data_IF_088552864173
#
_entry.id   IF_088552864173
#
_cell.length_a   1.000
_cell.length_b   1.000
_cell.length_c   1.000
_cell.angle_alpha   90.00
_cell.angle_beta   90.00
_cell.angle_gamma   90.00
#
_symmetry.space_group_name_H-M   'P 1'
#
loop_
_entity.id
_entity.type
_entity.pdbx_description
1 polymer ?
#
# COMPACT_ATOMS: atom_id res chain seq x y z
N UNK A 1 -2.04 30.61 -22.59
CA UNK A 1 -0.92 30.29 -21.23
C UNK A 1 -1.40 29.72 -20.06
N UNK A 2 -2.75 29.76 -19.98
CA UNK A 2 -3.25 28.84 -18.74
C UNK A 2 -3.65 27.55 -19.12
N UNK A 3 -4.27 27.38 -20.53
CA UNK A 3 -4.41 25.32 -20.62
C UNK A 3 -3.27 24.60 -20.86
N UNK A 4 -1.89 25.14 -20.49
CA UNK A 4 -0.74 24.22 -20.80
C UNK A 4 -0.21 24.05 -19.41
N UNK A 5 -0.86 24.93 -18.26
CA UNK A 5 -0.39 24.78 -16.55
C UNK A 5 -1.24 23.64 -16.23
N UNK A 6 -2.65 23.44 -16.33
CA UNK A 6 -3.47 22.63 -15.74
C UNK A 6 -3.29 20.87 -16.06
N UNK A 7 -2.67 20.90 -17.65
CA UNK A 7 -2.26 19.68 -17.84
C UNK A 7 -0.99 19.28 -17.39
N UNK A 8 -0.16 20.31 -16.94
CA UNK A 8 1.51 19.90 -16.27
C UNK A 8 1.36 19.25 -14.60
N UNK A 9 -0.15 20.62 -14.17
CA UNK A 9 -0.09 20.15 -12.65
C UNK A 9 -1.04 18.80 -12.98
N UNK A 10 -1.75 18.57 -13.74
CA UNK A 10 -2.54 17.23 -14.01
C UNK A 10 -1.62 15.79 -13.78
N UNK A 11 -0.76 16.43 -14.87
CA UNK A 11 0.51 15.12 -15.30
C UNK A 11 1.30 15.01 -13.92
N UNK A 12 1.70 16.15 -13.01
CA UNK A 12 2.33 16.07 -11.72
C UNK A 12 1.66 15.27 -10.65
N UNK A 13 0.05 14.93 -10.57
CA UNK A 13 -0.27 15.49 -9.74
C UNK A 13 -0.79 13.29 -10.18
N UNK A 14 -1.14 13.00 -10.97
CA UNK A 14 -0.76 11.10 -11.65
C UNK A 14 0.21 10.78 -11.19
N UNK A 15 1.23 11.22 -11.70
CA UNK A 15 3.07 11.11 -11.42
C UNK A 15 2.90 10.63 -10.23
N UNK A 16 2.72 11.55 -8.89
CA UNK A 16 2.70 11.32 -7.55
C UNK A 16 1.56 9.98 -7.13
N UNK A 17 0.31 9.92 -7.81
CA UNK A 17 -0.04 9.07 -7.50
C UNK A 17 0.19 7.61 -8.03
N UNK A 18 1.08 7.61 -9.29
CA UNK A 18 1.67 6.36 -9.89
C UNK A 18 3.25 5.95 -9.04
N UNK A 19 3.52 6.86 -8.13
CA UNK A 19 4.52 6.21 -6.96
C UNK A 19 4.15 5.25 -5.40
N UNK A 20 2.75 6.28 -5.51
CA UNK A 20 2.19 5.53 -4.28
C UNK A 20 1.70 3.78 -4.48
N UNK A 21 1.21 3.62 -5.71
CA UNK A 21 0.45 2.36 -6.22
C UNK A 21 1.54 0.77 -6.35
N UNK A 22 2.67 1.31 -5.71
CA UNK A 22 4.12 -0.10 -5.74
C UNK A 22 3.65 -0.37 -4.35
N UNK A 23 3.30 -0.56 -3.30
CA UNK A 23 2.92 -1.58 -2.38
C UNK A 23 2.42 -2.83 -2.73
N UNK A 24 3.12 -3.60 -3.43
CA UNK A 24 2.55 -5.11 -3.21
C UNK A 24 2.71 -5.46 -1.84
N UNK A 25 1.58 -6.29 -1.73
CA UNK A 25 1.52 -6.59 -0.09
C UNK A 25 2.13 -7.93 -0.07
N UNK A 26 3.47 -7.14 0.80
CA UNK A 26 4.58 -7.72 1.60
C UNK A 26 3.77 -8.58 2.48
N UNK A 27 3.76 -10.05 2.33
CA UNK A 27 3.38 -10.80 3.74
C UNK A 27 3.87 -10.54 5.07
N UNK A 28 2.69 -10.59 6.13
CA UNK A 28 2.97 -10.21 7.49
C UNK A 28 4.16 -9.96 7.86
N UNK A 29 4.20 -8.52 8.15
CA UNK A 29 5.50 -8.42 8.81
C UNK A 29 5.08 -8.35 10.45
N UNK A 30 5.86 -10.05 11.23
CA UNK A 30 5.69 -9.03 12.61
C UNK A 30 6.80 -9.37 13.06
N UNK A 31 7.77 -8.41 13.85
CA UNK A 31 9.09 -8.74 14.59
C UNK A 31 8.66 -9.61 15.92
N UNK A 32 10.07 -10.13 16.44
CA UNK A 32 10.14 -11.07 17.67
C UNK A 32 9.21 -10.10 18.60
N UNK A 33 8.20 -10.70 19.10
CA UNK A 33 7.78 -9.69 20.67
C UNK A 33 7.02 -10.34 21.41
N UNK A 34 6.58 -9.80 22.45
CA UNK A 34 6.28 -10.43 23.48
C UNK A 34 4.75 -9.98 23.93
N UNK A 35 4.01 -9.38 23.36
CA UNK A 35 2.80 -8.24 23.27
C UNK A 35 1.90 -9.22 22.97
N UNK A 36 1.23 -9.61 24.40
CA UNK A 36 0.08 -10.25 24.04
C UNK A 36 -0.95 -9.50 23.79
N UNK A 37 -2.27 -9.36 22.73
CA UNK A 37 -3.18 -8.87 22.25
C UNK A 37 -4.01 -10.05 22.29
N UNK A 38 -5.61 -8.70 22.79
CA UNK A 38 -6.96 -9.32 22.80
C UNK A 38 -7.57 -9.63 21.64
N UNK A 39 -7.33 -8.07 20.68
CA UNK A 39 -7.80 -7.87 19.78
C UNK A 39 -7.52 -9.07 18.48
N UNK A 40 -8.60 -9.60 18.15
CA UNK A 40 -8.72 -10.91 17.09
C UNK A 40 -7.98 -10.45 15.47
N UNK A 41 -8.08 -8.89 15.27
CA UNK A 41 -7.57 -8.31 13.66
C UNK A 41 -6.93 -7.49 14.32
N UNK A 42 -5.68 -7.00 13.68
CA UNK A 42 -4.38 -6.28 14.23
C UNK A 42 -3.71 -5.58 13.17
N UNK A 43 -3.56 -4.56 13.05
CA UNK A 43 -2.21 -3.68 11.78
C UNK A 43 -1.47 -2.89 12.84
N UNK A 44 -0.35 -2.61 12.71
CA UNK A 44 0.50 -1.66 13.03
C UNK A 44 1.30 -1.26 12.38
N UNK A 45 1.53 -0.42 11.47
CA UNK A 45 2.62 0.71 10.91
C UNK A 45 3.16 1.55 11.23
N UNK A 46 4.09 1.49 11.19
CA UNK A 46 5.46 3.23 10.91
C UNK A 46 4.70 3.73 9.88
N UNK A 47 3.74 4.92 10.49
CA UNK A 47 3.59 6.27 9.38
C UNK A 47 4.89 6.85 8.82
N UNK A 48 5.77 6.92 8.94
CA UNK A 48 7.15 7.50 8.32
C UNK A 48 7.44 6.88 7.01
N UNK A 49 7.60 5.21 6.97
CA UNK A 49 8.05 4.73 6.38
C UNK A 49 6.92 4.16 5.75
N UNK A 50 5.73 3.58 6.06
CA UNK A 50 4.52 2.69 5.79
C UNK A 50 4.66 1.23 5.52
N UNK A 51 6.04 0.80 6.44
CA UNK A 51 6.20 -0.47 6.81
C UNK A 51 5.46 -0.98 7.88
N UNK A 52 4.51 -2.23 7.72
CA UNK A 52 4.24 -2.87 8.32
C UNK A 52 5.01 -3.32 9.43
N UNK A 53 4.88 -3.46 10.90
CA UNK A 53 5.50 -4.03 12.07
C UNK A 53 5.29 -4.76 12.87
N UNK A 54 3.98 -5.37 12.60
CA UNK A 54 2.97 -5.88 13.33
C UNK A 54 1.44 -6.24 12.64
N UNK A 55 1.15 -7.40 12.44
CA UNK A 55 -0.53 -7.74 12.08
C UNK A 55 -0.43 -9.48 12.70
N UNK A 56 -1.50 -9.03 12.63
CA UNK A 56 -2.38 -10.38 13.10
C UNK A 56 -3.77 -10.50 12.43
N UNK A 57 -4.18 -11.39 11.33
CA UNK A 57 -5.18 -11.79 10.75
C UNK A 57 -5.71 -10.14 10.29
N UNK A 58 -4.82 -8.98 9.71
CA UNK A 58 -5.05 -8.02 8.90
C UNK A 58 -5.91 -7.73 7.94
N UNK A 59 -6.00 -8.88 6.97
CA UNK A 59 -7.13 -9.18 5.97
C UNK A 59 -8.23 -9.40 6.08
N UNK A 60 -9.06 -10.09 7.35
CA UNK A 60 -10.22 -10.72 8.08
C UNK A 60 -10.93 -9.79 7.96
N UNK A 61 -12.13 -10.14 7.43
CA UNK A 61 -13.17 -8.63 7.52
C UNK A 61 -13.87 -8.92 8.82
N UNK A 62 -14.20 -8.04 9.36
CA UNK A 62 -14.56 -7.78 10.41
C UNK A 62 -15.63 -6.56 10.38
N UNK A 63 -16.62 -6.49 11.55
CA UNK A 63 -17.62 -5.37 11.56
C UNK A 63 -16.76 -4.14 11.99
N UNK A 64 -16.88 -2.59 11.93
CA UNK A 64 -16.11 -1.63 12.28
C UNK A 64 -16.25 -0.98 13.24
N UNK A 65 -17.67 -1.26 13.59
CA UNK A 65 -18.55 -0.59 14.57
C UNK A 65 -18.93 1.15 14.30
N UNK A 66 -18.17 2.05 15.25
CA UNK A 66 -18.17 3.67 14.82
C UNK A 66 -17.13 4.19 14.34
N UNK A 67 -15.88 2.61 13.96
CA UNK A 67 -14.80 3.64 13.46
C UNK A 67 -15.13 4.13 12.10
N UNK A 68 -16.44 3.81 11.16
CA UNK A 68 -16.78 3.67 10.16
C UNK A 68 -17.20 5.00 10.02
N UNK A 69 -17.27 6.24 11.16
CA UNK A 69 -17.34 7.77 11.30
C UNK A 69 -16.25 8.69 10.50
N UNK A 70 -14.90 7.41 10.77
CA UNK A 70 -13.80 7.92 9.59
C UNK A 70 -14.14 7.83 8.49
N UNK A 71 -15.00 7.34 7.33
CA UNK A 71 -15.61 7.29 6.27
C UNK A 71 -16.37 8.43 5.83
N UNK A 72 -17.15 8.28 7.07
CA UNK A 72 -18.10 9.53 7.67
C UNK A 72 -17.96 11.03 7.58
N UNK A 73 -16.64 11.42 8.36
CA UNK A 73 -15.90 12.44 8.16
C UNK A 73 -15.33 12.64 6.84
N UNK A 74 -14.82 11.59 6.11
CA UNK A 74 -13.82 12.30 4.81
C UNK A 74 -15.03 12.56 3.85
N UNK A 75 -16.51 11.83 3.53
CA UNK A 75 -17.38 12.04 2.82
C UNK A 75 -17.95 13.93 3.00
N UNK A 76 -18.31 14.10 4.75
CA UNK A 76 -18.54 15.24 5.00
C UNK A 76 -17.52 16.81 4.71
N UNK A 77 -16.30 16.44 4.68
CA UNK A 77 -15.04 17.34 4.91
C UNK A 77 -14.95 17.48 2.82
N UNK A 78 -15.24 16.37 2.05
CA UNK A 78 -15.28 16.46 0.58
C UNK A 78 -16.38 17.05 0.25
N UNK A 79 -17.50 17.42 1.00
CA UNK A 79 -18.33 18.04 0.27
C UNK A 79 -19.36 18.91 0.60
N UNK A 80 -18.48 19.53 2.10
CA UNK A 80 -18.97 20.64 2.67
C UNK A 80 -17.38 21.76 2.25
N UNK A 81 -17.65 22.74 1.71
CA UNK A 81 -15.98 23.58 1.60
C UNK A 81 -16.26 24.23 2.62
N UNK A 82 -16.94 25.15 3.18
CA UNK A 82 -17.00 26.16 4.52
C UNK A 82 -17.21 25.25 5.85
N UNK A 83 -16.95 24.50 6.58
CA UNK A 83 -17.00 23.74 7.56
C UNK A 83 -17.68 24.69 8.96
N UNK A 84 -16.87 25.78 8.89
CA UNK A 84 -17.14 26.88 10.53
C UNK A 84 -18.47 27.70 10.24
N UNK A 85 -18.73 27.69 8.81
CA UNK A 85 -19.93 28.51 8.41
C UNK A 85 -21.33 27.81 8.26
N UNK A 86 -21.12 27.10 7.57
CA UNK A 86 -22.55 25.67 7.10
C UNK A 86 -23.34 25.81 7.96
N UNK A 87 -24.59 25.89 8.10
CA UNK A 87 -25.37 25.86 8.63
C UNK A 87 -26.45 24.48 8.32
N UNK A 88 -26.56 23.55 8.73
CA UNK A 88 -27.19 22.36 8.75
C UNK A 88 -28.29 22.25 9.56
N UNK A 89 -29.91 21.97 9.18
CA UNK A 89 -31.19 22.16 9.40
C UNK A 89 -31.18 20.75 10.12
N UNK A 90 -31.54 20.89 11.73
CA UNK A 90 -31.85 19.87 12.72
C UNK A 90 -33.13 19.31 12.37
N UNK A 91 -33.70 18.33 11.33
CA UNK A 91 -35.04 17.37 11.34
C UNK A 91 -35.37 16.46 12.58
N UNK A 92 -36.32 16.47 12.89
CA UNK A 92 -36.53 14.89 13.56
C UNK A 92 -36.44 14.20 13.26
N UNK A 93 -37.48 13.79 11.88
CA UNK A 93 -37.20 12.61 11.44
C UNK A 93 -36.20 11.95 10.46
N UNK A 94 -34.55 13.15 10.74
CA UNK A 94 -33.25 11.97 10.65
C UNK A 94 -33.38 11.59 11.91
N UNK A 95 -33.55 11.31 13.00
CA UNK A 95 -32.99 11.38 14.25
C UNK A 95 -34.24 10.57 15.07
N UNK A 96 -35.23 10.32 14.38
CA UNK A 96 -36.09 9.53 14.52
C UNK A 96 -35.67 7.54 14.51
N UNK A 97 -34.98 7.66 13.20
CA UNK A 97 -34.53 6.23 12.86
C UNK A 97 -33.32 5.82 14.17
N UNK A 98 -32.89 6.56 15.01
CA UNK A 98 -32.22 6.13 15.97
C UNK A 98 -33.02 5.59 17.30
N UNK A 99 -34.22 6.01 17.23
CA UNK A 99 -34.74 5.28 18.51
C UNK A 99 -34.75 3.84 18.40
N UNK A 100 -34.44 3.76 20.17
CA UNK A 100 -34.42 2.04 20.38
C UNK A 100 -33.40 1.80 19.57
N UNK A 101 -32.14 1.93 19.36
CA UNK A 101 -31.39 1.03 19.02
C UNK A 101 -29.94 1.26 19.38
N UNK A 102 -30.11 2.00 20.76
CA UNK A 102 -28.95 1.81 21.59
C UNK A 102 -27.63 2.67 21.16
N UNK A 103 -28.04 3.38 20.40
CA UNK A 103 -27.24 3.79 19.63
C UNK A 103 -26.28 5.33 20.44
N UNK A 104 -24.69 5.87 20.16
CA UNK A 104 -24.22 6.52 21.08
C UNK A 104 -25.15 7.88 20.51
N UNK A 105 -25.40 8.94 21.35
CA UNK A 105 -25.63 10.11 20.97
C UNK A 105 -24.86 11.45 21.19
N UNK A 106 -25.17 12.48 20.40
CA UNK A 106 -24.33 13.63 21.08
C UNK A 106 -25.61 14.90 21.43
N UNK A 107 -26.53 14.29 21.19
CA UNK A 107 -27.71 15.42 22.41
C UNK A 107 -28.06 16.12 21.14
N UNK A 108 -27.89 16.19 19.41
CA UNK A 108 -28.42 16.81 18.16
C UNK A 108 -29.91 17.13 18.04
N UNK A 109 -30.55 16.28 19.28
CA UNK A 109 -31.99 16.41 18.92
C UNK A 109 -32.29 17.91 19.92
N UNK A 110 -31.55 18.33 20.77
CA UNK A 110 -31.65 19.24 21.26
C UNK A 110 -31.61 20.65 20.26
N UNK A 111 -31.50 20.28 19.28
CA UNK A 111 -31.31 21.35 18.11
C UNK A 111 -32.64 21.34 16.92
N UNK A 112 -33.20 20.50 17.09
CA UNK A 112 -34.69 19.80 16.43
C UNK A 112 -35.06 21.14 16.20
N UNK A 113 -35.20 21.70 14.51
CA UNK A 113 -36.13 22.82 14.74
C UNK A 113 -35.11 23.80 14.30
N UNK A 114 -33.64 24.19 14.68
CA UNK A 114 -32.68 25.13 14.50
C UNK A 114 -31.77 24.37 13.76
N UNK A 115 -30.62 25.06 13.43
CA UNK A 115 -29.50 24.50 12.54
C UNK A 115 -28.27 24.38 13.32
N UNK A 116 -27.15 23.67 13.41
CA UNK A 116 -25.90 23.39 13.62
C UNK A 116 -25.02 23.59 12.57
N UNK A 117 -23.49 24.36 13.49
CA UNK A 117 -22.31 24.14 11.75
C UNK A 117 -22.16 23.24 11.87
N UNK A 118 -21.58 22.67 10.42
CA UNK A 118 -21.08 21.42 9.92
C UNK A 118 -19.64 20.86 10.63
N UNK A 119 -19.00 21.86 11.56
CA UNK A 119 -17.73 21.79 12.06
C UNK A 119 -18.15 21.56 13.86
N UNK A 120 -19.81 21.81 14.46
CA UNK A 120 -20.21 21.21 16.01
C UNK A 120 -20.57 19.90 15.39
N UNK A 121 -20.98 19.53 14.03
CA UNK A 121 -21.66 17.89 13.60
C UNK A 121 -20.23 17.39 13.71
N UNK A 122 -19.34 17.51 12.94
CA UNK A 122 -18.15 16.73 12.86
C UNK A 122 -17.38 16.56 14.27
N UNK A 123 -17.52 17.19 15.04
CA UNK A 123 -17.25 17.57 16.58
C UNK A 123 -18.57 16.00 17.28
N UNK A 124 -19.41 16.78 17.29
CA UNK A 124 -20.52 15.76 17.91
C UNK A 124 -20.43 14.05 17.25
N UNK A 125 -20.26 14.07 15.88
CA UNK A 125 -19.47 12.72 15.86
C UNK A 125 -18.46 11.95 16.08
N UNK A 126 -17.00 12.91 16.18
CA UNK A 126 -15.85 12.27 15.98
C UNK A 126 -16.02 11.81 17.60
N UNK A 127 -16.03 13.05 18.85
CA UNK A 127 -15.89 13.32 19.78
C UNK A 127 -16.46 11.81 21.12
N UNK A 128 -17.90 12.37 20.71
CA UNK A 128 -18.49 11.60 22.12
C UNK A 128 -19.42 10.06 20.74
N UNK A 129 -18.55 9.98 19.95
CA UNK A 129 -18.98 9.21 18.85
C UNK A 129 -20.44 9.25 18.45
N UNK A 130 -21.78 10.45 18.43
CA UNK A 130 -22.59 10.67 18.05
C UNK A 130 -22.99 10.06 16.71
N UNK A 131 -24.04 9.40 16.38
CA UNK A 131 -24.92 8.64 15.95
C UNK A 131 -25.97 9.60 15.13
N UNK A 132 -26.40 10.36 15.43
CA UNK A 132 -27.13 11.33 15.50
C UNK A 132 -26.45 12.61 14.81
N UNK A 133 -25.58 13.23 14.96
CA UNK A 133 -24.71 13.80 14.34
C UNK A 133 -24.17 12.99 12.72
N UNK A 134 -24.12 12.05 12.97
CA UNK A 134 -23.63 11.41 11.16
C UNK A 134 -24.89 10.98 11.05
N UNK A 135 -25.98 10.92 10.81
CA UNK A 135 -27.28 10.70 10.45
C UNK A 135 -27.73 12.36 9.73
N UNK A 136 -27.48 13.19 10.62
CA UNK A 136 -27.87 14.48 10.32
C UNK A 136 -26.67 15.07 9.05
N UNK A 137 -25.15 14.50 9.26
CA UNK A 137 -24.79 14.96 7.53
C UNK A 137 -25.19 14.11 6.80
N UNK A 138 -24.78 12.87 6.69
CA UNK A 138 -25.64 12.29 5.68
C UNK A 138 -26.65 12.52 5.36
N UNK A 139 -27.99 12.67 6.04
CA UNK A 139 -28.95 13.71 5.51
C UNK A 139 -28.85 14.89 4.57
N UNK A 140 -28.06 15.48 4.84
CA UNK A 140 -27.72 16.99 4.59
C UNK A 140 -27.13 16.63 2.67
N UNK A 141 -25.70 15.80 3.22
CA UNK A 141 -25.09 15.45 2.14
C UNK A 141 -25.99 14.53 0.75
N UNK A 142 -26.58 13.75 1.54
CA UNK A 142 -27.27 13.12 1.04
C UNK A 142 -28.44 13.64 -0.25
N UNK A 143 -28.93 14.77 0.20
CA UNK A 143 -29.80 15.47 -0.39
C UNK A 143 -31.28 15.21 0.43
N UNK A 144 -31.78 14.46 1.13
CA UNK A 144 -32.55 13.77 2.09
C UNK A 144 -32.97 12.96 2.02
N UNK A 145 -31.73 11.45 1.61
CA UNK A 145 -31.08 10.54 1.38
C UNK A 145 -30.39 10.05 1.86
N UNK A 146 -29.97 9.12 2.62
CA UNK A 146 -29.02 8.97 3.26
C UNK A 146 -28.74 7.93 2.88
N UNK A 147 -29.27 6.95 1.34
CA UNK A 147 -28.71 5.96 0.80
C UNK A 147 -27.78 6.75 -0.59
N UNK A 148 -27.93 7.91 -0.69
CA UNK A 148 -27.49 8.50 -1.80
C UNK A 148 -25.30 8.78 -1.19
N UNK A 149 -25.85 9.24 0.41
CA UNK A 149 -24.41 9.20 1.00
C UNK A 149 -23.54 7.75 1.34
N UNK A 150 -24.08 7.51 1.42
CA UNK A 150 -23.73 5.69 1.78
C UNK A 150 -22.98 5.06 0.30
N UNK A 151 -23.75 5.24 -0.71
CA UNK A 151 -22.98 5.19 -2.29
C UNK A 151 -21.84 6.32 -2.12
N UNK A 152 -21.59 7.40 -1.97
CA UNK A 152 -20.56 7.79 -2.07
C UNK A 152 -19.15 7.40 -0.86
N UNK A 153 -19.99 6.96 0.71
CA UNK A 153 -18.58 6.22 0.96
C UNK A 153 -18.31 5.16 0.73
N UNK A 154 -19.06 3.85 -0.42
CA UNK A 154 -18.48 3.24 -1.23
C UNK A 154 -18.21 3.26 -2.02
N UNK A 155 -18.18 4.32 -3.34
CA UNK A 155 -17.03 4.66 -4.13
C UNK A 155 -16.02 5.71 -3.58
N UNK A 156 -16.05 6.18 -2.31
CA UNK A 156 -14.71 6.65 -1.56
C UNK A 156 -13.63 5.24 -1.49
N UNK A 157 -14.26 4.18 -0.54
CA UNK A 157 -13.68 3.68 -0.37
C UNK A 157 -12.41 2.51 -1.84
N UNK A 158 -13.41 2.61 -2.80
CA UNK A 158 -13.20 1.66 -3.91
C UNK A 158 -12.20 2.51 -4.51
N UNK A 159 -11.94 4.10 -4.58
CA UNK A 159 -11.53 4.77 -4.72
C UNK A 159 -9.93 4.42 -4.47
N UNK A 160 -9.84 4.73 -2.57
CA UNK A 160 -8.77 4.06 -1.71
C UNK A 160 -8.33 2.98 -2.01
N UNK A 161 -8.81 2.05 -2.77
CA UNK A 161 -8.16 0.33 -2.75
C UNK A 161 -8.84 -0.03 -2.02
N UNK A 162 -9.86 0.10 -1.26
CA UNK A 162 -10.22 -0.50 0.13
C UNK A 162 -10.99 -1.70 -0.67
N UNK A 163 -10.10 -3.03 -0.89
CA UNK A 163 -11.11 -4.26 -1.47
C UNK A 163 -12.37 -4.95 -0.74
N UNK A 164 -11.98 -4.97 0.12
CA UNK A 164 -12.48 -5.71 1.40
C UNK A 164 -13.51 -5.24 2.16
N UNK A 165 -14.13 -3.70 1.96
CA UNK A 165 -15.10 -3.16 2.89
C UNK A 165 -16.20 -2.88 2.08
N UNK A 166 -17.22 -2.51 2.64
CA UNK A 166 -18.83 -2.06 2.45
C UNK A 166 -18.99 -1.67 3.54
N UNK A 167 -19.80 -0.51 3.29
CA UNK A 167 -20.62 0.66 4.38
C UNK A 167 -22.08 0.50 3.96
N UNK A 168 -22.72 0.14 4.60
CA UNK A 168 -24.49 -0.06 4.57
C UNK A 168 -25.02 1.01 5.19
N UNK A 169 -24.54 1.91 6.51
CA UNK A 169 -25.17 2.77 7.15
C UNK A 169 -23.77 4.14 7.46
N UNK A 170 -23.67 5.21 7.96
CA UNK A 170 -23.13 6.04 8.09
C UNK A 170 -22.35 6.49 9.88
N UNK A 171 -23.06 5.34 10.53
CA UNK A 171 -22.51 5.62 11.66
C UNK A 171 -22.02 4.11 12.24
N UNK A 172 -22.07 3.63 11.43
CA UNK A 172 -21.85 1.83 12.36
C UNK A 172 -22.37 1.00 13.05
N UNK A 173 -23.58 1.04 12.69
CA UNK A 173 -24.48 0.37 13.52
C UNK A 173 -24.37 -1.20 12.74
N UNK A 174 -24.76 -1.81 13.39
CA UNK A 174 -24.71 -3.74 13.00
C UNK A 174 -25.52 -3.53 11.59
N UNK A 175 -25.10 -4.26 11.04
CA UNK A 175 -25.86 -4.72 9.60
C UNK A 175 -24.40 -5.83 8.85
N UNK A 176 -25.51 -7.11 8.52
CA UNK A 176 -24.14 -7.59 8.02
C UNK A 176 -23.37 -7.52 6.68
N UNK A 177 -24.13 -6.44 6.28
CA UNK A 177 -23.12 -6.26 4.91
C UNK A 177 -22.37 -4.80 4.91
N UNK A 178 -22.20 -4.88 6.48
CA UNK A 178 -21.38 -3.23 6.95
C UNK A 178 -19.96 -3.80 7.44
N UNK A 179 -18.96 -4.15 6.69
CA UNK A 179 -17.90 -4.86 7.19
C UNK A 179 -16.72 -3.91 6.26
N UNK A 180 -15.57 -4.52 7.15
CA UNK A 180 -14.21 -3.99 6.59
C UNK A 180 -13.01 -4.62 7.18
N UNK A 181 -11.50 -4.27 6.74
CA UNK A 181 -10.76 -5.32 7.36
C UNK A 181 -9.32 -3.88 8.14
N UNK A 182 -8.60 -4.54 8.91
CA UNK A 182 -7.74 -3.53 9.45
C UNK A 182 -6.87 -2.70 8.56
N UNK A 183 -6.14 -3.47 7.44
CA UNK A 183 -5.53 -2.97 6.19
C UNK A 183 -6.22 -1.84 5.17
N UNK A 184 -7.78 -2.06 5.60
CA UNK A 184 -8.89 -1.01 4.65
C UNK A 184 -8.66 0.10 5.55
N UNK A 185 -9.03 -0.81 6.74
CA UNK A 185 -8.76 1.13 7.42
C UNK A 185 -7.54 1.84 7.81
N UNK A 186 -6.83 0.70 7.69
CA UNK A 186 -5.21 1.60 7.22
C UNK A 186 -5.97 2.98 6.68
N UNK A 187 -5.66 2.36 5.43
CA UNK A 187 -5.95 3.15 3.95
C UNK A 187 -6.77 4.65 4.10
N UNK A 188 -7.94 4.38 4.42
CA UNK A 188 -9.02 4.96 4.76
C UNK A 188 -8.53 6.25 5.75
N UNK A 189 -8.10 5.93 7.31
CA UNK A 189 -7.39 6.43 7.91
C UNK A 189 -6.18 7.58 7.82
N UNK A 190 -5.75 6.58 6.77
CA UNK A 190 -4.19 7.61 6.01
C UNK A 190 -4.47 8.32 5.34
N UNK A 191 -5.78 8.33 4.83
CA UNK A 191 -6.17 9.22 3.81
C UNK A 191 -6.91 10.61 4.33
N UNK A 192 -7.74 10.48 5.56
CA UNK A 192 -8.48 10.90 6.99
C UNK A 192 -7.20 11.99 7.32
N UNK A 193 -6.13 11.33 7.59
CA UNK A 193 -4.91 12.49 8.17
C UNK A 193 -5.05 13.52 6.93
N UNK A 194 -5.20 13.15 5.98
CA UNK A 194 -4.58 14.05 4.75
C UNK A 194 -5.67 15.75 4.60
N UNK A 195 -6.58 15.73 5.63
CA UNK A 195 -8.10 16.02 5.37
C UNK A 195 -8.18 17.17 6.61
N UNK A 196 -7.98 18.42 5.57
CA UNK A 196 -8.63 19.38 6.96
C UNK A 196 -9.33 19.34 8.21
N UNK A 197 -8.72 19.73 9.43
CA UNK A 197 -9.42 19.70 10.64
C UNK A 197 -9.65 18.26 11.39
N UNK A 198 -9.08 17.33 10.96
CA UNK A 198 -9.04 15.82 11.42
C UNK A 198 -8.64 15.78 12.66
N UNK A 199 -6.97 15.61 12.70
CA UNK A 199 -6.28 15.46 14.07
C UNK A 199 -6.86 16.26 14.82
N UNK A 200 -7.37 17.53 15.00
CA UNK A 200 -7.48 18.86 15.73
C UNK A 200 -9.34 18.30 16.53
N UNK A 201 -10.02 17.88 15.74
CA UNK A 201 -10.93 17.02 15.66
C UNK A 201 -11.00 15.80 16.40
N UNK A 202 -10.15 14.56 15.93
CA UNK A 202 -10.32 13.62 16.75
C UNK A 202 -8.75 13.43 17.89
N UNK A 203 -8.54 14.55 18.43
CA UNK A 203 -7.56 14.79 19.09
C UNK A 203 -8.20 15.01 20.84
N UNK A 204 -9.48 16.01 20.10
CA UNK A 204 -9.84 16.77 21.51
C UNK A 204 -10.48 15.73 22.38
N UNK A 205 -10.27 15.94 23.65
CA UNK A 205 -10.93 15.37 24.84
C UNK A 205 -12.20 15.98 25.31
N UNK A 206 -12.81 17.24 24.70
CA UNK A 206 -13.82 18.30 25.25
C UNK A 206 -14.23 18.88 24.49
N UNK A 207 -15.02 18.60 24.13
CA UNK A 207 -16.07 20.08 23.03
C UNK A 207 -17.27 20.66 23.89
N UNK A 208 -17.26 21.91 23.45
CA UNK A 208 -18.65 22.31 23.64
C UNK A 208 -19.17 22.59 22.29
N UNK A 209 -20.51 22.52 21.81
CA UNK A 209 -21.27 23.30 21.02
C UNK A 209 -21.32 24.36 20.93
N UNK A 210 -21.52 25.23 19.90
CA UNK A 210 -22.38 26.62 19.83
C UNK A 210 -23.63 26.86 20.13
N UNK A 211 -24.00 27.25 21.51
CA UNK A 211 -25.19 27.41 22.05
C UNK A 211 -25.76 26.13 23.05
N UNK A 212 -24.52 25.36 23.19
CA UNK A 212 -24.94 24.43 24.61
C UNK A 212 -24.39 24.44 25.70
N UNK A 213 -24.92 23.78 26.46
CA UNK A 213 -24.22 23.87 28.11
C UNK A 213 -23.20 22.98 28.70
N UNK A 214 -23.68 21.82 27.95
CA UNK A 214 -23.12 20.53 28.00
C UNK A 214 -21.63 20.08 27.05
N UNK A 215 -20.75 19.94 27.46
CA UNK A 215 -19.42 19.33 26.90
C UNK A 215 -19.83 18.17 26.48
N UNK A 216 -19.41 18.38 25.30
CA UNK A 216 -19.08 16.38 24.38
C UNK A 216 -17.81 15.94 25.44
N UNK A 217 -17.67 14.60 25.56
CA UNK A 217 -16.70 14.07 25.91
C UNK A 217 -16.20 13.17 24.60
N UNK A 218 -14.79 12.66 24.87
CA UNK A 218 -14.11 11.66 23.81
C UNK A 218 -14.42 10.15 24.53
N UNK A 219 -14.55 9.21 23.39
CA UNK A 219 -14.92 7.92 24.19
C UNK A 219 -13.13 7.29 24.23
N UNK A 220 -12.44 7.76 23.64
CA UNK A 220 -10.92 7.71 23.61
C UNK A 220 -10.21 7.50 24.77
N UNK A 221 -10.10 6.75 25.65
CA UNK A 221 -9.02 6.39 27.23
C UNK A 221 -8.24 6.84 26.95
N UNK A 222 -7.11 6.47 25.70
CA UNK A 222 -5.66 6.43 25.68
C UNK A 222 -5.31 8.04 25.84
N UNK A 223 -6.47 8.98 25.08
CA UNK A 223 -5.67 10.62 25.12
C UNK A 223 -6.24 11.10 26.04
N UNK A 224 -7.33 11.19 26.62
CA UNK A 224 -7.96 11.53 28.00
C UNK A 224 -7.41 11.77 29.44
N UNK A 225 -5.72 12.26 29.74
CA UNK A 225 -5.11 12.61 30.92
C UNK A 225 -6.22 12.78 31.97
N UNK A 226 -7.45 12.79 31.94
CA UNK A 226 -8.12 13.38 33.43
C UNK A 226 -8.77 11.94 33.43
N UNK A 227 -9.38 10.89 32.48
CA UNK A 227 -10.56 9.82 32.27
C UNK A 227 -10.07 8.83 31.96
N UNK A 228 -8.61 8.89 31.49
CA UNK A 228 -8.06 7.48 30.82
C UNK A 228 -7.74 6.44 32.05
N UNK A 229 -7.17 6.47 33.18
CA UNK A 229 -6.66 5.99 34.46
C UNK A 229 -5.74 5.25 33.81
N UNK A 230 -5.71 3.88 33.76
CA UNK A 230 -4.57 2.90 33.68
C UNK A 230 -4.31 2.92 31.97
N UNK A 231 -5.40 3.40 31.29
CA UNK A 231 -5.63 3.33 29.51
C UNK A 231 -4.82 4.08 28.63
N UNK A 232 -4.34 5.77 29.59
CA UNK A 232 -4.11 6.72 29.13
C UNK A 232 -2.60 6.17 29.02
N UNK A 233 -2.46 6.63 28.16
CA UNK A 233 -0.55 6.59 27.29
C UNK A 233 -0.54 8.10 26.56
N UNK A 234 0.27 8.81 27.25
CA UNK A 234 0.95 10.09 26.58
C UNK A 234 1.25 10.52 25.38
N UNK A 235 1.64 9.30 24.72
CA UNK A 235 2.29 9.73 23.06
C UNK A 235 1.06 9.34 22.06
N UNK A 236 -0.10 8.98 22.57
CA UNK A 236 -1.05 8.38 21.81
C UNK A 236 -1.75 9.40 21.38
N UNK A 237 -2.26 9.59 19.93
CA UNK A 237 -3.42 10.96 19.49
C UNK A 237 -4.06 9.98 18.71
N UNK A 238 -5.96 10.73 19.18
CA UNK A 238 -6.89 10.20 18.40
C UNK A 238 -7.20 8.84 18.37
N UNK A 239 -7.85 7.81 17.52
CA UNK A 239 -8.65 8.59 16.38
C UNK A 239 -10.13 8.40 16.68
N UNK A 240 -10.40 6.88 16.91
CA UNK A 240 -11.93 6.90 16.67
C UNK A 240 -11.46 5.70 17.60
N UNK A 241 -12.58 5.19 18.79
CA UNK A 241 -13.37 4.06 18.86
C UNK A 241 -14.56 3.22 18.18
N UNK A 242 -15.01 2.35 18.27
CA UNK A 242 -16.37 1.73 18.06
C UNK A 242 -16.65 0.67 18.90
N UNK A 243 -17.99 0.09 19.21
CA UNK A 243 -18.61 -0.98 20.27
C UNK A 243 -19.94 -1.26 19.18
N UNK A 244 -20.07 -2.51 19.14
CA UNK A 244 -20.88 -3.15 19.16
C UNK A 244 -21.22 -4.22 19.64
N UNK A 245 -22.16 -5.33 19.90
CA UNK A 245 -22.22 -6.79 19.99
C UNK A 245 -21.68 -7.36 19.11
N UNK A 246 -22.06 -7.68 17.94
CA UNK A 246 -20.77 -8.20 16.78
C UNK A 246 -19.58 -7.81 16.63
N UNK A 247 -19.45 -6.29 16.73
CA UNK A 247 -17.99 -6.03 16.19
C UNK A 247 -16.94 -6.31 17.37
N UNK A 248 -17.50 -6.08 18.42
CA UNK A 248 -16.42 -6.38 19.78
C UNK A 248 -16.11 -4.90 19.68
N UNK A 249 -15.30 -4.81 20.27
CA UNK A 249 -14.52 -3.61 20.23
C UNK A 249 -13.50 -3.30 19.41
N UNK A 250 -13.39 -2.10 19.16
CA UNK A 250 -12.84 -1.62 17.95
C UNK A 250 -12.19 -0.02 18.00
N UNK A 251 -10.80 0.04 17.33
CA UNK A 251 -9.91 1.24 17.58
C UNK A 251 -9.34 1.30 16.82
N UNK A 252 -9.18 2.61 16.20
CA UNK A 252 -8.37 3.19 15.40
C UNK A 252 -7.61 4.25 15.84
N UNK A 253 -6.11 4.48 16.37
CA UNK A 253 -5.28 5.62 16.92
C UNK A 253 -3.71 5.31 16.33
N UNK A 254 -3.04 6.58 16.65
CA UNK A 254 -1.92 6.90 16.17
C UNK A 254 -1.21 7.03 17.41
N UNK A 255 0.37 6.83 18.07
CA UNK A 255 1.57 7.56 18.76
C UNK A 255 2.34 7.86 18.39
N UNK A 256 2.90 8.78 18.54
CA UNK A 256 4.24 9.51 18.24
C UNK A 256 5.06 10.13 18.88
N UNK A 257 6.70 9.56 18.70
CA UNK A 257 7.51 9.84 20.38
C UNK A 257 9.07 9.62 19.60
N UNK A 258 9.71 10.18 19.90
CA UNK A 258 11.32 10.30 19.42
C UNK A 258 11.42 10.46 17.63
N UNK A 259 10.46 10.97 16.98
CA UNK A 259 10.65 11.20 15.87
C UNK A 259 9.97 9.96 15.37
N UNK A 260 9.22 8.77 15.77
CA UNK A 260 8.95 7.70 15.35
C UNK A 260 7.19 8.31 15.45
N UNK A 261 6.16 8.01 14.42
CA UNK A 261 4.92 8.08 14.37
C UNK A 261 4.72 6.28 13.84
N UNK A 262 3.47 5.48 14.46
CA UNK A 262 2.77 4.49 14.13
C UNK A 262 1.27 4.69 14.65
N UNK A 263 0.56 3.98 13.31
CA UNK A 263 -0.72 3.88 13.50
C UNK A 263 -1.18 2.55 13.88
N UNK A 264 -2.47 2.16 14.51
CA UNK A 264 -2.58 0.65 15.14
C UNK A 264 -4.49 0.98 14.64
N UNK A 265 -4.40 -0.04 14.30
CA UNK A 265 -5.81 -0.70 13.74
C UNK A 265 -6.24 -2.21 14.50
N UNK A 266 -6.99 -1.56 15.42
CA UNK A 266 -7.57 -3.43 16.25
C UNK A 266 -8.85 -3.51 16.07
N UNK A 267 -9.48 -4.25 15.69
CA UNK A 267 -10.47 -4.88 15.60
C UNK A 267 -11.32 -6.17 16.09
N UNK A 268 -12.37 -6.41 16.98
CA UNK A 268 -13.10 -7.53 17.33
C UNK A 268 -12.25 -7.91 18.32
N UNK A 269 -11.83 -6.67 19.57
CA UNK A 269 -11.44 -7.53 20.50
C UNK A 269 -12.65 -7.82 21.59
N UNK A 270 -12.52 -8.36 22.77
CA UNK A 270 -13.78 -8.91 23.39
C UNK A 270 -14.49 -7.86 24.33
N UNK A 271 -16.01 -8.20 23.93
CA UNK A 271 -17.12 -7.21 24.39
C UNK A 271 -18.29 -8.34 24.91
N UNK A 272 -18.39 -7.74 26.26
CA UNK A 272 -20.02 -8.43 26.67
C UNK A 272 -20.88 -6.93 27.01
N UNK A 273 -21.69 -6.97 26.66
CA UNK A 273 -22.82 -5.75 27.24
C UNK A 273 -23.02 -6.13 28.67
N UNK A 274 -22.94 -5.00 29.61
CA UNK A 274 -23.11 -4.91 30.98
C UNK A 274 -21.92 -5.58 31.66
N UNK A 275 -20.71 -6.11 31.10
CA UNK A 275 -19.71 -7.14 31.59
C UNK A 275 -18.73 -6.29 31.73
N UNK A 276 -18.33 -5.18 32.70
CA UNK A 276 -16.97 -4.32 32.43
C UNK A 276 -16.35 -3.63 31.71
N UNK A 277 -16.00 -2.33 32.46
CA UNK A 277 -15.06 -1.72 31.45
C UNK A 277 -13.74 -1.81 31.01
N UNK A 278 -13.49 -3.31 30.49
CA UNK A 278 -12.42 -3.73 30.16
C UNK A 278 -11.99 -3.29 28.54
N UNK A 279 -11.24 -2.34 28.35
CA UNK A 279 -10.66 -1.77 27.06
C UNK A 279 -9.64 -2.56 26.31
N UNK A 280 -9.92 -3.91 26.10
CA UNK A 280 -8.76 -4.40 25.71
C UNK A 280 -8.22 -3.81 24.45
N UNK A 281 -8.88 -2.90 23.50
CA UNK A 281 -8.32 -2.53 22.34
C UNK A 281 -6.96 -1.29 22.95
N UNK A 282 -7.54 -1.12 23.55
CA UNK A 282 -6.92 0.40 24.40
C UNK A 282 -5.68 -0.28 25.10
N UNK A 283 -5.62 -1.37 26.19
CA UNK A 283 -4.45 -2.22 26.38
C UNK A 283 -3.26 -2.43 25.21
N UNK A 284 -3.99 -3.52 24.47
CA UNK A 284 -3.11 -3.78 23.02
C UNK A 284 -2.37 -2.88 22.61
N UNK A 285 -3.30 -1.35 22.23
CA UNK A 285 -2.79 -0.37 21.45
C UNK A 285 -1.36 0.13 22.21
N UNK A 286 -1.26 0.47 23.46
CA UNK A 286 -0.33 1.08 23.99
C UNK A 286 0.82 0.22 24.84
N UNK A 287 0.66 -1.12 24.55
CA UNK A 287 1.42 -1.91 24.86
C UNK A 287 1.96 -2.24 23.04
N UNK A 288 1.35 -2.42 22.06
CA UNK A 288 1.92 -2.44 20.92
C UNK A 288 2.84 -1.18 20.62
N UNK A 289 2.12 -0.32 20.64
CA UNK A 289 3.42 1.06 20.98
C UNK A 289 4.18 1.26 21.46
N UNK A 290 3.82 0.47 22.66
CA UNK A 290 5.64 0.89 23.78
C UNK A 290 6.27 0.05 23.05
N UNK A 291 5.80 -0.71 22.80
CA UNK A 291 7.14 -2.50 21.70
C UNK A 291 7.38 -1.56 20.74
N UNK A 292 6.74 -0.94 19.82
CA UNK A 292 7.44 -0.41 19.00
C UNK A 292 8.33 0.95 19.25
N UNK A 293 7.97 1.76 19.73
CA UNK A 293 8.92 2.63 20.33
C UNK A 293 10.12 2.59 20.96
N UNK A 294 10.15 1.78 21.67
CA UNK A 294 11.31 1.33 22.84
C UNK A 294 11.96 0.54 21.95
N UNK A 295 11.81 -0.66 21.19
CA UNK A 295 12.35 -1.97 20.54
C UNK A 295 12.86 -1.66 19.13
N UNK A 296 11.88 -0.73 18.64
CA UNK A 296 12.11 -0.67 16.96
C UNK A 296 12.71 0.33 16.58
N UNK A 297 13.98 0.58 15.53
CA UNK A 297 14.50 1.95 14.84
C UNK A 297 14.55 1.68 13.60
N UNK A 298 14.88 3.23 13.24
CA UNK A 298 15.44 2.87 11.27
C UNK A 298 16.47 2.96 11.31
N UNK A 299 17.06 1.85 10.16
CA UNK A 299 18.28 1.32 10.06
C UNK A 299 18.66 1.48 9.02
N UNK A 300 19.84 1.93 8.09
CA UNK A 300 19.68 2.16 6.71
C UNK A 300 20.21 0.08 6.40
N UNK A 301 19.76 0.05 5.94
CA UNK A 301 19.76 -1.35 5.63
C UNK A 301 20.77 -2.31 3.81
N UNK A 302 20.78 -0.93 3.42
CA UNK A 302 21.67 -1.15 2.33
C UNK A 302 21.83 0.07 1.53
N UNK A 303 22.93 0.49 1.20
CA UNK A 303 23.58 1.97 0.84
C UNK A 303 24.58 1.85 -0.47
N UNK A 304 23.79 2.69 -1.19
CA UNK A 304 24.36 2.80 -2.97
C UNK A 304 26.28 3.14 -2.65
N UNK A 305 26.29 3.32 -1.22
CA UNK A 305 28.21 3.52 -1.80
C UNK A 305 28.74 2.12 -1.33
N UNK A 306 27.88 0.95 -1.28
CA UNK A 306 28.67 -0.80 -0.90
C UNK A 306 28.02 -1.40 -1.95
N UNK A 307 28.75 -2.40 -2.79
CA UNK A 307 28.53 -2.96 -3.89
C UNK A 307 27.55 -3.95 -3.17
N UNK A 308 26.62 -4.99 -3.52
CA UNK A 308 25.34 -6.14 -3.54
C UNK A 308 25.92 -6.71 -3.85
N UNK A 309 26.44 -7.12 -4.98
CA UNK A 309 26.73 -7.67 -6.30
C UNK A 309 27.47 -7.42 -7.39
N UNK A 310 27.98 -9.05 -7.77
CA UNK A 310 29.10 -8.59 -9.42
C UNK A 310 27.87 -9.43 -10.37
N UNK A 311 28.01 -8.73 -11.70
CA UNK A 311 27.67 -9.34 -12.93
C UNK A 311 28.43 -9.83 -13.89
N UNK A 312 28.53 -10.69 -14.48
CA UNK A 312 28.98 -10.72 -15.64
C UNK A 312 28.98 -9.89 -17.09
N UNK A 313 29.93 -9.63 -17.60
CA UNK A 313 29.93 -8.67 -18.76
C UNK A 313 30.35 -8.98 -20.04
N UNK A 314 29.49 -9.24 -21.07
CA UNK A 314 29.56 -9.67 -22.45
C UNK A 314 30.29 -8.13 -23.40
N UNK A 315 30.86 -8.67 -24.73
CA UNK A 315 31.18 -7.78 -25.89
C UNK A 315 32.07 -6.78 -24.99
N UNK A 316 32.71 -6.98 -23.55
CA UNK A 316 33.56 -5.99 -23.22
C UNK A 316 35.16 -6.24 -23.20
N UNK A 317 36.03 -5.78 -24.20
CA UNK A 317 37.37 -5.92 -23.81
C UNK A 317 38.19 -6.01 -22.81
N UNK A 318 38.62 -6.87 -22.05
CA UNK A 318 39.61 -6.71 -20.42
C UNK A 318 38.78 -6.59 -19.86
N UNK A 319 37.70 -6.44 -19.32
CA UNK A 319 36.49 -6.90 -18.51
C UNK A 319 35.36 -7.52 -18.76
N UNK A 320 35.74 -9.01 -17.81
CA UNK A 320 34.67 -9.83 -17.42
C UNK A 320 33.27 -10.02 -17.23
N UNK A 321 33.48 -8.94 -16.08
CA UNK A 321 32.36 -8.64 -14.41
C UNK A 321 32.48 -6.53 -14.26
N UNK A 322 31.34 -6.79 -13.79
CA UNK A 322 31.16 -5.15 -12.85
C UNK A 322 30.28 -5.26 -11.90
N UNK A 323 30.58 -4.63 -10.99
CA UNK A 323 29.95 -4.39 -9.64
C UNK A 323 28.70 -3.75 -9.67
N UNK A 324 27.81 -4.04 -8.68
CA UNK A 324 26.25 -3.47 -9.36
C UNK A 324 25.94 -2.98 -7.83
N UNK A 325 25.56 -1.51 -7.34
CA UNK A 325 25.01 -1.17 -6.34
C UNK A 325 23.77 -0.58 -6.44
N UNK A 326 23.06 -0.35 -5.27
CA UNK A 326 22.02 -0.34 -4.74
C UNK A 326 21.24 1.44 -5.42
N UNK A 327 20.05 1.68 -5.92
CA UNK A 327 20.23 2.95 -6.83
C UNK A 327 20.59 3.97 -6.16
N UNK A 328 19.91 3.70 -4.94
CA UNK A 328 19.43 4.36 -3.89
C UNK A 328 19.94 4.05 -2.70
N UNK A 329 20.26 4.51 -1.48
CA UNK A 329 19.93 4.14 0.11
C UNK A 329 18.53 3.88 0.86
N UNK A 330 18.73 2.70 1.16
CA UNK A 330 17.51 2.41 1.62
C UNK A 330 17.47 2.22 3.31
N UNK A 331 16.52 2.43 3.72
CA UNK A 331 16.49 2.32 4.96
C UNK A 331 15.09 1.80 5.36
N UNK A 332 15.00 0.73 6.55
CA UNK A 332 14.03 0.46 7.02
C UNK A 332 13.85 0.46 8.71
N UNK A 333 12.36 0.26 9.00
CA UNK A 333 12.38 -0.02 10.40
C UNK A 333 12.67 -1.28 10.96
N UNK A 334 13.53 -1.89 11.46
CA UNK A 334 14.06 -3.19 12.31
C UNK A 334 14.43 -2.80 13.58
N UNK A 335 14.37 -3.94 14.50
CA UNK A 335 14.53 -4.44 15.73
C UNK A 335 16.12 -3.55 15.88
N UNK A 336 15.98 -3.34 17.52
CA UNK A 336 17.35 -2.51 17.71
C UNK A 336 18.40 -3.29 17.51
N UNK A 337 18.86 -4.38 17.76
CA UNK A 337 19.13 -6.01 18.32
C UNK A 337 19.67 -6.39 16.69
N UNK A 338 18.62 -5.81 16.00
CA UNK A 338 19.47 -6.15 14.22
C UNK A 338 21.08 -6.04 13.46
N UNK A 339 21.42 -7.25 13.07
CA UNK A 339 22.88 -6.90 12.54
C UNK A 339 22.89 -7.54 11.39
N UNK A 340 23.96 -7.18 10.66
CA UNK A 340 24.14 -7.66 8.83
C UNK A 340 23.92 -9.08 8.81
N UNK A 341 23.57 -9.82 9.81
CA UNK A 341 23.01 -11.76 9.82
C UNK A 341 21.62 -11.54 9.68
N UNK A 342 20.80 -10.75 10.02
CA UNK A 342 19.22 -10.18 9.73
C UNK A 342 19.12 -10.23 8.34
N UNK A 343 19.95 -9.41 7.47
CA UNK A 343 19.61 -8.77 6.77
C UNK A 343 19.76 -9.65 5.32
N UNK A 344 18.71 -10.41 4.71
CA UNK A 344 19.25 -11.39 3.38
C UNK A 344 18.46 -10.34 2.43
N UNK A 345 19.16 -10.24 1.18
CA UNK A 345 19.64 -9.51 0.15
C UNK A 345 19.42 -10.46 -0.99
N UNK A 346 17.89 -10.50 -1.18
CA UNK A 346 17.63 -11.45 -2.57
C UNK A 346 17.61 -10.90 -4.31
N UNK A 347 18.86 -11.02 -4.65
CA UNK A 347 18.48 -10.44 -6.30
C UNK A 347 18.13 -11.13 -7.31
N UNK A 348 17.26 -10.33 -7.82
CA UNK A 348 16.83 -10.84 -9.45
C UNK A 348 17.45 -9.71 -10.55
N UNK A 349 18.62 -10.17 -11.34
CA UNK A 349 19.62 -9.63 -11.89
C UNK A 349 19.82 -10.87 -12.86
N UNK A 350 20.14 -10.28 -14.18
CA UNK A 350 20.68 -11.56 -15.28
C UNK A 350 22.21 -12.56 -15.28
N UNK A 351 21.95 -13.29 -15.57
CA UNK A 351 23.63 -13.79 -15.32
C UNK A 351 24.56 -13.05 -16.19
N UNK A 352 24.57 -12.44 -17.20
CA UNK A 352 25.09 -11.57 -17.80
C UNK A 352 24.92 -10.37 -18.44
N UNK A 353 25.45 -9.51 -18.45
CA UNK A 353 24.49 -8.09 -19.49
C UNK A 353 26.17 -7.95 -20.45
N UNK A 354 25.42 -7.74 -21.70
CA UNK A 354 25.81 -6.66 -22.42
C UNK A 354 27.11 -5.78 -23.03
N UNK A 355 27.63 -5.42 -23.13
CA UNK A 355 28.22 -3.37 -23.62
C UNK A 355 27.69 -3.07 -24.74
N UNK A 356 27.55 -1.74 -24.79
CA UNK A 356 27.58 -1.03 -23.70
C UNK A 356 27.10 -0.90 -22.58
N UNK A 357 27.09 -0.49 -21.09
CA UNK A 357 26.59 -0.43 -19.72
C UNK A 357 27.52 0.97 -19.53
N UNK A 358 26.13 1.90 -19.21
CA UNK A 358 26.84 3.37 -18.38
C UNK A 358 26.57 3.04 -16.97
N UNK A 359 26.98 4.00 -16.52
CA UNK A 359 27.30 4.20 -14.91
C UNK A 359 25.66 4.57 -14.64
N UNK A 360 24.80 4.11 -13.70
CA UNK A 360 23.94 3.69 -13.01
C UNK A 360 22.62 3.69 -14.20
N UNK A 361 22.82 2.68 -14.82
CA UNK A 361 22.04 1.72 -15.84
C UNK A 361 21.75 0.79 -14.90
N UNK A 362 20.00 0.42 -14.91
CA UNK A 362 19.52 -0.50 -14.03
C UNK A 362 19.62 -2.13 -14.91
N UNK A 363 20.52 -2.75 -13.99
CA UNK A 363 20.24 -3.91 -14.87
C UNK A 363 19.25 -5.47 -13.85
N UNK A 364 18.84 -4.75 -12.72
CA UNK A 364 18.11 -5.68 -11.95
C UNK A 364 17.28 -4.93 -11.01
N UNK A 365 16.85 -5.56 -9.70
CA UNK A 365 16.27 -5.72 -8.71
C UNK A 365 16.87 -6.34 -7.93
N UNK A 366 16.90 -5.98 -6.27
CA UNK A 366 17.03 -6.49 -4.85
C UNK A 366 16.15 -6.21 -4.21
N UNK A 367 15.74 -7.51 -3.65
CA UNK A 367 14.58 -7.65 -2.50
C UNK A 367 15.56 -7.65 -1.18
N UNK A 368 15.03 -6.69 0.11
CA UNK A 368 15.79 -6.74 1.04
C UNK A 368 14.65 -7.69 2.03
N UNK A 369 15.44 -8.15 3.10
CA UNK A 369 14.69 -9.15 4.09
C UNK A 369 15.19 -9.08 5.39
N UNK A 370 13.89 -8.99 6.26
CA UNK A 370 14.70 -9.08 7.56
C UNK A 370 14.73 -10.67 8.06
N UNK A 371 15.28 -11.25 8.81
CA UNK A 371 14.95 -12.60 9.32
C UNK A 371 15.62 -12.70 10.86
N UNK A 372 14.48 -12.90 12.00
CA UNK A 372 15.09 -13.00 13.16
C UNK A 372 16.35 -13.81 13.66
N UNK A 373 16.25 -15.09 12.72
CA UNK A 373 16.96 -16.65 12.66
C UNK A 373 16.95 -17.57 11.61
N UNK A 374 17.40 -18.82 11.84
CA UNK A 374 17.67 -19.04 11.07
C UNK A 374 15.89 -20.18 10.51
N UNK A 375 14.93 -20.04 11.45
CA UNK A 375 13.92 -21.09 11.52
C UNK A 375 12.55 -19.96 11.58
N UNK A 376 13.07 -18.75 11.44
CA UNK A 376 11.93 -17.70 11.47
C UNK A 376 11.83 -17.69 9.99
N UNK A 377 10.65 -16.84 9.36
CA UNK A 377 10.18 -16.65 7.90
C UNK A 377 10.67 -15.24 7.87
N UNK A 378 11.30 -15.14 6.49
CA UNK A 378 11.79 -13.28 6.00
C UNK A 378 10.12 -12.54 5.88
N UNK A 379 10.99 -11.38 6.09
CA UNK A 379 9.79 -10.48 6.14
C UNK A 379 10.83 -9.61 5.02
N UNK A 380 9.67 -9.31 3.73
CA UNK A 380 10.53 -8.16 2.97
C UNK A 380 10.45 -6.93 3.90
N UNK A 381 11.58 -6.14 3.78
CA UNK A 381 11.67 -4.77 4.02
C UNK A 381 11.32 -3.37 2.83
N UNK A 382 12.48 -4.04 2.35
CA UNK A 382 12.65 -2.90 0.66
C UNK A 382 12.89 -3.85 -0.90
N UNK A 383 12.18 -3.35 -0.94
CA UNK A 383 12.66 -3.00 -3.03
C UNK A 383 13.33 -2.43 -3.80
N UNK A 384 14.71 -2.43 -3.92
CA UNK A 384 15.60 -0.93 -4.91
C UNK A 384 16.28 -1.92 -6.34
N UNK A 385 15.99 -0.75 -7.33
CA UNK A 385 16.99 -0.98 -8.59
C UNK A 385 17.90 -1.12 -7.81
N UNK A 386 18.73 -2.19 -8.38
CA UNK A 386 20.36 -2.56 -8.92
C UNK A 386 21.14 -1.89 -10.37
N UNK A 387 21.92 -1.28 -9.94
CA UNK A 387 22.77 -0.20 -11.02
C UNK A 387 24.32 -0.26 -11.47
N UNK A 388 24.76 -0.48 -12.15
CA UNK A 388 25.68 -0.61 -12.59
C UNK A 388 27.22 0.53 -12.35
N UNK A 389 27.69 -0.01 -11.09
CA UNK A 389 28.53 1.15 -11.01
C UNK A 389 29.68 1.66 -11.93
N UNK A 390 29.74 1.36 -12.63
CA UNK A 390 30.85 1.98 -13.63
C UNK A 390 30.20 2.10 -15.20
N UNK A 391 30.96 3.04 -16.22
CA UNK A 391 30.57 2.89 -17.32
C UNK A 391 31.34 1.40 -18.51
N UNK A 392 31.07 0.75 -19.03
CA UNK A 392 31.71 -0.29 -19.60
C UNK A 392 31.90 0.34 -21.14
N UNK A 393 32.57 0.63 -21.96
CA UNK A 393 32.37 0.38 -23.06
C UNK A 393 32.28 -1.16 -24.21
N UNK A 394 32.17 -1.02 -25.21
CA UNK A 394 31.25 -2.10 -26.01
C UNK A 394 32.76 -1.78 -26.82
N UNK A 395 33.27 -3.47 -26.92
CA UNK A 395 34.63 -3.70 -28.04
C UNK A 395 33.86 -3.81 -29.04
N UNK A 396 34.22 -3.53 -30.55
CA UNK A 396 33.93 -3.24 -31.58
C UNK A 396 34.22 -5.16 -32.82
N UNK A 397 35.36 -5.29 -31.71
CA UNK A 397 35.85 -7.17 -32.46
C UNK A 397 34.90 -8.16 -31.93
N UNK A 398 34.55 -7.99 -30.38
CA UNK A 398 33.88 -8.81 -29.94
C UNK A 398 32.33 -8.93 -30.17
N UNK A 399 31.92 -7.56 -30.70
CA UNK A 399 30.71 -7.53 -31.28
C UNK A 399 30.45 -8.10 -32.55
N UNK A 400 31.18 -8.26 -33.24
CA UNK A 400 31.13 -8.27 -34.66
C UNK A 400 31.69 -10.32 -34.92
N UNK A 401 32.12 -10.55 -34.07
CA UNK A 401 32.68 -11.86 -33.46
C UNK A 401 30.91 -12.38 -32.75
N UNK A 402 30.55 -11.83 -32.07
CA UNK A 402 28.75 -12.00 -31.60
C UNK A 402 27.49 -12.07 -32.54
N UNK A 403 27.76 -10.87 -33.57
CA UNK A 403 27.22 -11.34 -34.98
C UNK A 403 27.51 -12.18 -35.68
N UNK A 404 28.43 -12.70 -36.08
CA UNK A 404 28.76 -13.52 -36.98
C UNK A 404 28.14 -15.10 -36.06
N UNK A 405 28.49 -15.31 -34.43
CA UNK A 405 28.21 -16.38 -33.98
C UNK A 405 26.66 -16.41 -34.46
N UNK A 406 25.92 -15.14 -33.93
CA UNK A 406 24.47 -15.07 -33.87
C UNK A 406 24.23 -15.68 -35.47
N UNK A 407 24.10 -14.98 -36.46
CA UNK A 407 23.98 -15.40 -37.62
C UNK A 407 24.20 -16.85 -38.15
N UNK A 408 25.93 -17.24 -37.59
CA UNK A 408 26.05 -19.15 -38.04
C UNK A 408 24.91 -19.75 -37.20
N UNK A 409 24.30 -19.51 -35.61
CA UNK A 409 23.14 -20.26 -35.30
C UNK A 409 22.05 -20.19 -35.38
N UNK A 410 21.70 -19.16 -36.37
CA UNK A 410 21.02 -18.58 -36.98
C UNK A 410 19.80 -19.97 -38.44
N UNK A 411 18.35 -19.87 -37.57
CA UNK A 411 17.58 -20.75 -38.37
C UNK A 411 17.58 -20.85 -39.93
N UNK A 412 17.92 -19.28 -40.15
CA UNK A 412 17.64 -19.01 -41.40
C UNK A 412 19.19 -19.32 -42.08
N UNK A 413 20.33 -19.31 -41.53
CA UNK A 413 21.23 -19.44 -42.05
C UNK A 413 21.49 -21.07 -42.56
N UNK A 414 21.11 -22.20 -41.37
CA UNK A 414 21.13 -23.47 -41.67
C UNK A 414 20.20 -23.69 -42.95
N UNK A 415 19.05 -23.05 -43.30
CA UNK A 415 18.04 -23.38 -44.53
C UNK A 415 18.90 -22.87 -45.72
N UNK A 416 19.72 -21.57 -45.56
CA UNK A 416 20.23 -20.85 -46.38
C UNK A 416 21.35 -22.04 -47.43
N UNK A 417 22.38 -22.25 -46.47
CA UNK A 417 23.05 -23.43 -46.60
C UNK A 417 22.37 -24.88 -47.10
N UNK A 418 21.46 -25.35 -46.28
CA UNK A 418 20.56 -26.63 -47.07
C UNK A 418 20.47 -26.63 -48.36
N UNK A 419 20.11 -25.09 -49.27
CA UNK A 419 19.26 -24.74 -50.62
C UNK A 419 20.88 -24.30 -51.03
N UNK A 420 21.71 -24.18 -50.83
CA UNK A 420 23.00 -23.89 -51.75
C UNK A 420 23.37 -25.30 -51.86
N UNK A 421 23.48 -26.01 -51.34
CA UNK A 421 23.93 -27.50 -51.37
C UNK A 421 22.66 -28.21 -51.84
N UNK A 422 21.46 -28.32 -52.16
CA UNK A 422 20.72 -28.64 -52.80
C UNK A 422 20.72 -28.41 -54.33
N UNK A 423 21.10 -26.70 -54.52
CA UNK A 423 21.47 -26.09 -55.92
C UNK A 423 22.96 -27.06 -56.54
N UNK A 424 23.74 -26.93 -55.35
CA UNK A 424 24.95 -27.68 -56.15
C UNK A 424 25.23 -28.64 -56.39
N UNK A 425 24.32 -29.69 -55.95
CA UNK A 425 23.91 -31.33 -56.33
C UNK A 425 22.69 -31.45 -57.36
N UNK A 426 21.89 -30.21 -57.16
CA UNK A 426 20.88 -30.31 -58.72
C UNK A 426 22.15 -30.09 -59.51
N UNK A 427 22.83 -29.18 -60.32
CA UNK A 427 23.91 -28.73 -60.60
C UNK A 427 24.86 -30.25 -61.15
N UNK A 428 25.41 -30.72 -59.92
CA UNK A 428 26.20 -31.76 -60.33
C UNK A 428 25.45 -32.81 -61.47
N UNK A 429 24.09 -32.99 -60.68
CA UNK A 429 23.27 -34.22 -61.69
C UNK A 429 23.19 -33.24 -62.87
N UNK A 430 22.59 -32.41 -63.63
CA UNK A 430 22.35 -32.06 -64.83
C UNK A 430 23.62 -32.13 -65.46
N UNK A 431 25.12 -31.61 -64.68
CA UNK A 431 26.46 -31.60 -65.40
C UNK A 431 26.66 -33.15 -66.01
N UNK A 432 26.58 -33.80 -65.16
CA UNK A 432 26.69 -35.36 -65.08
C UNK A 432 25.77 -35.87 -66.47
N UNK A 433 24.30 -35.65 -66.53
CA UNK A 433 23.31 -36.00 -67.40
C UNK A 433 23.96 -34.91 -68.64
N UNK A 434 24.19 -33.99 -68.89
CA UNK A 434 25.15 -33.41 -69.83
C UNK A 434 26.50 -33.93 -70.67
N UNK A 435 27.38 -34.36 -69.32
CA UNK A 435 28.43 -35.54 -69.82
C UNK A 435 28.00 -36.63 -70.51
N UNK A 436 26.94 -37.53 -70.13
CA UNK A 436 26.53 -38.47 -70.30
C UNK A 436 26.00 -37.89 -71.86
N UNK A 437 25.04 -37.19 -72.52
CA UNK A 437 24.22 -37.01 -73.18
C UNK A 437 25.60 -36.43 -74.61
N UNK A 438 26.68 -35.52 -74.50
CA UNK A 438 27.99 -35.28 -74.95
C UNK A 438 28.68 -36.60 -75.38
N UNK A 439 28.97 -37.50 -74.56
CA UNK A 439 29.34 -38.88 -75.26
C UNK A 439 28.55 -39.59 -76.07
N UNK A 440 27.33 -39.72 -75.40
CA UNK A 440 26.24 -40.29 -76.66
C UNK A 440 26.40 -39.68 -77.83
N UNK A 441 26.64 -38.47 -78.03
CA UNK A 441 26.80 -37.78 -79.32
C UNK A 441 27.67 -37.73 -80.19
N UNK A 442 29.17 -38.15 -79.61
CA UNK A 442 30.26 -38.65 -79.77
C UNK A 442 30.73 -39.50 -80.38
N UNK A 443 29.93 -40.88 -79.69
CA UNK A 443 30.06 -42.23 -80.22
C UNK A 443 28.85 -42.19 -81.19
N UNK A 444 27.61 -41.49 -81.75
CA UNK A 444 26.79 -42.00 -82.61
C UNK A 444 28.00 -41.10 -84.14
N UNK A 445 28.66 -40.02 -83.76
CA UNK A 445 29.64 -39.39 -85.08
C UNK A 445 30.56 -40.70 -85.47
N UNK A 446 30.99 -41.13 -84.37
CA UNK A 446 31.88 -41.97 -84.80
C UNK A 446 31.39 -43.48 -85.49
N UNK A 447 30.23 -43.75 -85.29
CA UNK A 447 29.52 -44.94 -86.63
C UNK A 447 28.70 -44.12 -87.45
N UNK A 448 28.42 -43.42 -87.92
CA UNK A 448 28.63 -42.57 -89.19
C UNK A 448 29.21 -42.32 -90.05
N UNK A 449 30.39 -42.52 -90.07
CA UNK A 449 31.97 -41.96 -90.83
C UNK A 449 32.47 -43.52 -90.93
N UNK A 450 32.30 -44.26 -90.64
CA UNK A 450 32.10 -46.24 -91.31
C UNK A 450 31.70 -46.61 -92.20
#
# INVERSE_FOLDING_TARGET
MRKNITKTLSLLCMLCIIVCSAFTSAGAASYPNDVKTESDSILLVNMDSGQTVYEKDADSKRYPASTTKIMTYIIAVENIADLDNTKIPIKQSVLDVLKNTGSSLANVENHVGKSMTAIDLLYSMMVPSGNDAAMVLADYIGEGNVDNFVKLMNEKAKELGCENTHFANPDGLHDPDHYTTARDMYKITTYALTLPRFEEITNTCTYTCDGDDTALVTTNYLIDANRGGEYYYMYAKGIKTGTTNEAGRCLVTTASADGYSYMAILLHAPYEEGVTEDYATMTDAADLFRWALTSLEMNTVATSSKPLCEVNVNLAWGKNSTLLYPETDLSAIVPKDCTDENIIIEQDIPESVDAPLDKGSVVGKATIYYKADANSEKQKLAEVNVVAGEKIERSGILYVFNIIGTVFQSYWFIVIIALIILVLIIYLIISKIHGKRKRKKRNVKHYRNL
#
